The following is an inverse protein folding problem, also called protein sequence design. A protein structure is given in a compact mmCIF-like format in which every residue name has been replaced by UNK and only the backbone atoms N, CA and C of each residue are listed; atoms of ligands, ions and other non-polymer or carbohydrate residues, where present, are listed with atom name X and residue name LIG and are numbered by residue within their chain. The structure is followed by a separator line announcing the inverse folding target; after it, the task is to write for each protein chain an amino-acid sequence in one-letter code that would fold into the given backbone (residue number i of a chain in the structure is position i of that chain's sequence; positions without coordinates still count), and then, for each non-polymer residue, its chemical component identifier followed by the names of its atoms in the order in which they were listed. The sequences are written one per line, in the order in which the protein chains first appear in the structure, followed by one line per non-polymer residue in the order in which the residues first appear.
data_IF_219040370397
#
_entry.id   IF_219040370397
#
_cell.length_a   1.000
_cell.length_b   1.000
_cell.length_c   1.000
_cell.angle_alpha   90.00
_cell.angle_beta   90.00
_cell.angle_gamma   90.00
#
_symmetry.space_group_name_H-M   'P 1'
#
loop_
_entity.id
_entity.type
_entity.pdbx_description
1 polymer ?
#
# COMPACT_ATOMS: atom_id res chain seq x y z
N UNK A 1 19.46 19.74 32.27
CA UNK A 1 20.36 19.45 30.71
C UNK A 1 19.25 19.05 29.74
N UNK A 2 19.18 19.70 28.65
CA UNK A 2 17.99 19.04 27.63
C UNK A 2 18.69 18.19 26.36
N UNK A 3 17.97 17.12 26.35
CA UNK A 3 18.90 15.64 25.52
C UNK A 3 18.86 16.96 23.83
N UNK A 4 19.82 15.89 23.63
CA UNK A 4 19.35 16.35 21.63
C UNK A 4 18.35 16.22 20.93
N UNK A 5 17.45 15.40 21.48
CA UNK A 5 16.06 15.37 20.74
C UNK A 5 15.37 16.75 21.39
N UNK A 6 15.24 17.38 22.54
CA UNK A 6 14.92 18.04 23.22
C UNK A 6 14.82 19.58 21.89
N UNK A 7 16.23 19.79 22.47
CA UNK A 7 16.65 20.75 21.28
C UNK A 7 16.27 20.64 19.36
N UNK A 8 16.18 19.62 19.26
CA UNK A 8 15.06 19.24 18.08
C UNK A 8 14.24 19.82 17.96
N UNK A 9 13.18 19.14 19.04
CA UNK A 9 12.21 19.66 18.86
C UNK A 9 11.55 21.21 19.07
N UNK A 10 12.12 21.67 20.27
CA UNK A 10 12.51 23.26 20.31
C UNK A 10 12.58 23.53 19.10
N UNK A 11 13.66 23.37 18.07
CA UNK A 11 13.37 23.93 16.57
C UNK A 11 12.54 23.79 15.53
N UNK A 12 11.72 22.73 15.77
CA UNK A 12 10.51 22.18 15.02
C UNK A 12 9.49 23.68 15.58
N UNK A 13 9.03 23.28 16.54
CA UNK A 13 8.62 24.81 16.80
C UNK A 13 8.40 26.02 16.56
N UNK A 14 9.68 26.36 16.69
CA UNK A 14 10.60 27.86 16.35
C UNK A 14 10.24 27.94 14.62
N UNK A 15 10.15 26.70 13.86
CA UNK A 15 9.49 26.83 12.57
C UNK A 15 7.93 26.56 12.44
N UNK A 16 7.18 26.53 13.46
CA UNK A 16 6.12 26.56 13.38
C UNK A 16 5.80 25.01 12.57
N UNK A 17 6.69 24.26 12.90
CA UNK A 17 6.27 22.80 12.23
C UNK A 17 5.78 22.54 13.48
N UNK A 18 4.74 21.22 13.83
CA UNK A 18 4.25 20.61 14.75
C UNK A 18 5.54 19.38 15.04
N UNK A 19 5.20 19.11 16.49
CA UNK A 19 5.92 17.79 16.06
C UNK A 19 5.35 16.74 16.20
N UNK A 20 6.09 15.66 15.75
CA UNK A 20 5.45 14.42 14.94
C UNK A 20 4.35 13.69 15.85
N UNK A 21 3.56 13.26 15.84
CA UNK A 21 2.73 12.32 15.95
C UNK A 21 3.54 11.09 16.94
N UNK A 22 2.76 10.36 18.28
CA UNK A 22 2.78 9.37 18.47
C UNK A 22 2.96 8.45 17.91
N UNK A 23 1.58 8.25 16.82
CA UNK A 23 0.76 7.59 15.71
C UNK A 23 1.80 7.42 14.46
N UNK A 24 2.51 8.35 14.49
CA UNK A 24 3.64 8.75 13.08
C UNK A 24 4.63 7.41 12.77
N UNK A 25 4.19 7.22 11.21
CA UNK A 25 4.96 5.80 11.32
C UNK A 25 6.13 5.68 11.10
N UNK A 26 7.33 4.91 11.58
CA UNK A 26 8.73 5.08 11.36
C UNK A 26 8.95 4.74 9.87
N UNK A 27 10.37 5.20 9.70
CA UNK A 27 11.14 4.96 8.71
C UNK A 27 10.75 3.93 7.88
N UNK A 28 11.05 2.41 8.85
CA UNK A 28 10.79 0.67 8.38
C UNK A 28 8.83 0.35 7.76
N UNK A 29 7.90 1.22 8.46
CA UNK A 29 6.99 1.13 8.57
C UNK A 29 6.23 1.52 7.35
N UNK A 30 7.22 2.31 6.61
CA UNK A 30 6.85 3.53 5.28
C UNK A 30 7.17 2.57 4.33
N UNK A 31 8.66 2.37 4.64
CA UNK A 31 9.41 1.43 3.22
C UNK A 31 8.25 0.39 3.10
N UNK A 32 8.10 -0.77 4.37
CA UNK A 32 7.41 -2.08 4.16
C UNK A 32 6.10 -1.19 3.63
N UNK A 33 5.66 -0.57 3.79
CA UNK A 33 4.07 0.02 3.12
C UNK A 33 4.50 -0.05 1.52
N UNK A 34 5.17 0.80 1.27
CA UNK A 34 5.84 1.04 0.00
C UNK A 34 5.66 -0.16 -0.88
N UNK A 35 6.92 -0.99 -0.43
CA UNK A 35 6.91 -2.19 -0.71
C UNK A 35 5.89 -3.16 -1.11
N UNK A 36 4.63 -3.28 -0.46
CA UNK A 36 3.06 -3.75 -0.12
C UNK A 36 2.68 -3.27 -1.53
N UNK A 37 2.75 -2.27 -1.83
CA UNK A 37 2.19 -0.97 -2.70
C UNK A 37 2.89 -1.23 -3.87
N UNK A 38 3.95 -1.35 -4.12
CA UNK A 38 4.65 -2.34 -5.16
C UNK A 38 4.80 -3.43 -5.82
N UNK A 39 3.92 -4.60 -5.00
CA UNK A 39 4.01 -5.55 -5.16
C UNK A 39 2.59 -5.73 -5.87
N UNK A 40 1.82 -4.90 -4.59
CA UNK A 40 0.25 -5.16 -5.25
C UNK A 40 0.11 -4.72 -6.84
N UNK A 41 0.63 -3.21 -6.86
CA UNK A 41 1.04 -2.92 -8.61
C UNK A 41 1.03 -3.94 -9.52
N UNK A 42 2.21 -4.96 -9.16
CA UNK A 42 2.97 -5.87 -9.81
C UNK A 42 1.91 -6.98 -9.90
N UNK A 43 1.16 -7.40 -8.83
CA UNK A 43 0.28 -8.81 -9.26
C UNK A 43 -0.72 -8.08 -9.92
N UNK A 44 -1.29 -6.75 -10.24
CA UNK A 44 -2.28 -6.16 -10.74
C UNK A 44 -2.33 -6.04 -12.47
N UNK A 45 -0.96 -5.64 -12.30
CA UNK A 45 -0.41 -5.97 -13.96
C UNK A 45 0.02 -6.93 -14.21
N UNK A 46 0.19 -8.40 -13.91
CA UNK A 46 0.09 -9.94 -14.15
C UNK A 46 -1.41 -10.08 -14.34
N UNK A 47 -2.38 -10.02 -13.46
CA UNK A 47 -3.51 -9.96 -13.71
C UNK A 47 -4.40 -9.80 -15.14
N UNK A 48 -3.78 -8.01 -15.02
CA UNK A 48 -4.47 -7.33 -16.26
C UNK A 48 -3.81 -8.11 -17.38
N UNK A 49 -2.88 -8.68 -17.79
CA UNK A 49 -2.12 -9.39 -18.90
C UNK A 49 -2.64 -10.69 -18.92
N UNK A 50 -3.15 -11.04 -17.88
CA UNK A 50 -3.75 -12.68 -17.67
C UNK A 50 -5.19 -12.96 -18.51
N UNK A 51 -6.34 -11.19 -17.83
CA UNK A 51 -7.16 -11.05 -18.28
C UNK A 51 -7.03 -10.67 -19.94
N UNK A 52 -6.85 -10.07 -20.40
CA UNK A 52 -6.68 -9.34 -21.88
C UNK A 52 -6.11 -11.20 -22.43
N UNK A 53 -5.62 -11.93 -21.80
CA UNK A 53 -4.70 -12.87 -22.98
C UNK A 53 -6.29 -13.91 -22.91
N UNK A 54 -7.06 -14.07 -21.70
CA UNK A 54 -7.89 -15.54 -22.17
C UNK A 54 -9.23 -14.69 -22.56
N UNK A 55 -9.94 -13.44 -22.55
CA UNK A 55 -10.57 -12.49 -23.64
C UNK A 55 -10.17 -13.02 -24.58
N UNK A 56 -9.00 -12.82 -25.32
CA UNK A 56 -8.78 -13.40 -26.78
C UNK A 56 -8.70 -14.55 -27.13
N UNK A 57 -8.37 -15.28 -26.05
CA UNK A 57 -8.85 -17.20 -26.48
C UNK A 57 -9.59 -17.59 -26.37
N UNK A 58 -11.08 -16.96 -25.75
CA UNK A 58 -12.51 -17.20 -25.94
C UNK A 58 -13.35 -16.06 -25.52
N UNK A 59 -13.65 -15.59 -26.13
CA UNK A 59 -15.07 -14.53 -26.46
C UNK A 59 -16.03 -15.08 -26.06
N UNK A 60 -16.21 -16.80 -25.77
CA UNK A 60 -17.55 -17.00 -25.10
C UNK A 60 -17.34 -16.99 -23.74
N UNK A 61 -16.55 -16.86 -23.01
CA UNK A 61 -16.31 -16.96 -21.79
C UNK A 61 -16.12 -15.51 -21.17
N UNK A 62 -16.31 -14.67 -22.43
CA UNK A 62 -15.98 -13.50 -21.87
C UNK A 62 -16.67 -12.84 -20.39
N UNK A 63 -17.74 -12.97 -20.10
CA UNK A 63 -18.44 -12.49 -18.56
C UNK A 63 -17.99 -12.91 -17.65
N UNK A 64 -17.73 -14.80 -17.86
CA UNK A 64 -17.18 -15.06 -16.33
C UNK A 64 -15.54 -15.05 -16.08
N UNK A 65 -14.62 -14.12 -17.81
CA UNK A 65 -12.94 -13.95 -17.27
C UNK A 65 -13.35 -12.69 -16.44
N UNK A 66 -14.30 -11.71 -16.83
CA UNK A 66 -14.90 -10.39 -16.50
C UNK A 66 -15.32 -10.49 -14.90
N UNK A 67 -16.10 -11.46 -14.57
CA UNK A 67 -16.21 -11.59 -13.02
C UNK A 67 -15.61 -11.86 -12.22
N UNK A 68 -14.35 -13.28 -12.89
CA UNK A 68 -13.19 -13.47 -12.29
C UNK A 68 -11.79 -12.52 -11.85
N UNK A 69 -11.92 -11.48 -13.09
CA UNK A 69 -11.16 -10.46 -13.40
C UNK A 69 -11.56 -9.71 -11.91
N UNK A 70 -12.59 -9.12 -11.68
CA UNK A 70 -13.36 -8.19 -10.98
C UNK A 70 -13.28 -8.90 -9.80
N UNK A 71 -13.28 -9.64 -9.56
CA UNK A 71 -13.34 -10.51 -8.11
C UNK A 71 -11.61 -10.63 -7.37
N UNK A 72 -10.86 -10.96 -8.67
CA UNK A 72 -9.68 -10.97 -8.19
C UNK A 72 -8.92 -9.61 -7.76
N UNK A 73 -9.72 -8.12 -8.59
CA UNK A 73 -9.06 -7.28 -8.05
C UNK A 73 -9.67 -7.06 -6.59
N UNK A 74 -10.80 -7.41 -6.52
CA UNK A 74 -11.22 -6.68 -5.08
C UNK A 74 -10.50 -7.44 -3.81
N UNK A 75 -9.60 -8.82 -4.28
CA UNK A 75 -9.10 -9.44 -3.60
C UNK A 75 -7.43 -8.96 -3.32
N UNK A 76 -7.01 -8.63 -4.38
CA UNK A 76 -6.01 -8.20 -3.94
C UNK A 76 -6.17 -6.91 -3.58
N UNK A 77 -7.25 -5.87 -3.80
CA UNK A 77 -7.43 -4.57 -2.49
C UNK A 77 -7.06 -4.57 -1.29
N UNK A 78 -7.96 -5.57 -1.11
CA UNK A 78 -8.32 -6.22 0.22
C UNK A 78 -7.09 -6.95 1.08
N UNK A 79 -6.23 -7.66 0.41
CA UNK A 79 -5.02 -8.05 0.73
C UNK A 79 -3.97 -7.07 0.86
N UNK A 80 -3.93 -6.01 -0.48
CA UNK A 80 -3.24 -4.70 0.66
C UNK A 80 -3.42 -4.03 1.75
N UNK A 81 -4.68 -4.24 2.12
CA UNK A 81 -4.81 -2.93 2.91
C UNK A 81 -4.60 -3.99 4.17
N UNK A 82 -5.44 -4.92 4.05
CA UNK A 82 -4.58 -6.24 5.56
C UNK A 82 -3.01 -6.43 6.09
N UNK A 83 -2.29 -6.01 4.66
CA UNK A 83 -1.08 -5.77 4.49
C UNK A 83 -0.32 -4.70 5.36
N UNK A 84 -1.19 -3.32 4.69
CA UNK A 84 -0.88 -2.19 5.19
C UNK A 84 -0.83 -2.04 6.43
N UNK A 85 -2.03 -2.63 7.13
CA UNK A 85 -2.83 -2.69 8.69
C UNK A 85 -2.08 -3.10 9.37
N UNK A 86 -1.69 -4.39 9.05
CA UNK A 86 -0.79 -5.00 9.83
C UNK A 86 0.69 -4.65 10.58
N UNK A 87 1.56 -4.20 8.89
CA UNK A 87 2.48 -2.86 9.26
C UNK A 87 2.48 -1.84 9.85
N UNK A 88 0.84 -1.59 10.20
CA UNK A 88 0.80 -0.11 10.88
C UNK A 88 0.81 -0.38 12.34
N UNK A 89 0.06 -1.72 12.56
CA UNK A 89 0.70 -2.47 14.07
C UNK A 89 1.83 -2.85 14.50
N UNK A 90 2.17 -3.27 13.57
CA UNK A 90 3.94 -3.75 14.22
C UNK A 90 4.38 -4.65 13.58
#
# INVERSE_FOLDING_TARGET
MKSAYERALEKLEGRGIAAPRQDALDEDQRRRIEEARNRHQAKVAELEILHRKNLAADPAKRLEEEENYRTELQRLAERLESDIESIRRG
#
